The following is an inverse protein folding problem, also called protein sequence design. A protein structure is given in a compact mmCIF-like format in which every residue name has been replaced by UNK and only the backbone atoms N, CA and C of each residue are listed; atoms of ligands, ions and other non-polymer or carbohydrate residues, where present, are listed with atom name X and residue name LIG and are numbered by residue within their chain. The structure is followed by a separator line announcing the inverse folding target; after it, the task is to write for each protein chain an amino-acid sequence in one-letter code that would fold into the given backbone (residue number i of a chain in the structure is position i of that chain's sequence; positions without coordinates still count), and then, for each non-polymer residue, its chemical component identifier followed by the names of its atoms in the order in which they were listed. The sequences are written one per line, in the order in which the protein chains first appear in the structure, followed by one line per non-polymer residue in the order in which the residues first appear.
data_IF_265367845684
#
_entry.id   IF_265367845684
#
_cell.length_a   1.000
_cell.length_b   1.000
_cell.length_c   1.000
_cell.angle_alpha   90.00
_cell.angle_beta   90.00
_cell.angle_gamma   90.00
#
_symmetry.space_group_name_H-M   'P 1'
#
loop_
_entity.id
_entity.type
_entity.pdbx_description
1 polymer ?
#
# COMPACT_ATOMS: atom_id res chain seq x y z
N UNK A 1 -15.31 -8.73 7.32
CA UNK A 1 -15.40 -7.46 6.63
C UNK A 1 -14.10 -7.27 6.03
N UNK A 2 -14.79 -6.90 4.66
CA UNK A 2 -13.65 -6.63 3.85
C UNK A 2 -13.32 -5.10 3.71
N UNK A 3 -12.72 -4.56 4.85
CA UNK A 3 -12.40 -3.36 5.38
C UNK A 3 -10.97 -3.13 4.56
N UNK A 4 -10.54 -3.92 3.47
CA UNK A 4 -9.35 -3.74 2.44
C UNK A 4 -9.44 -1.86 2.18
N UNK A 5 -10.59 -1.70 1.37
CA UNK A 5 -10.91 -0.30 0.73
C UNK A 5 -10.95 0.68 1.19
N UNK A 6 -10.97 0.52 2.97
CA UNK A 6 -9.79 2.06 3.85
C UNK A 6 -9.23 1.19 4.70
N UNK A 7 -7.69 1.13 4.16
CA UNK A 7 -6.61 0.45 4.67
C UNK A 7 -6.18 2.27 5.76
N UNK A 8 -5.58 1.68 6.91
CA UNK A 8 -4.86 2.36 7.32
C UNK A 8 -3.52 2.13 7.95
N UNK A 9 -2.36 3.40 7.69
CA UNK A 9 -0.97 2.71 8.29
C UNK A 9 -0.88 1.57 9.04
N UNK A 10 0.03 0.32 8.94
CA UNK A 10 0.45 -0.43 9.59
C UNK A 10 -0.32 -1.45 9.08
N UNK A 11 -0.47 -2.92 9.98
CA UNK A 11 -0.93 -4.39 9.15
C UNK A 11 -2.23 -4.45 8.57
N UNK A 12 -2.88 -3.28 8.82
CA UNK A 12 -4.25 -3.57 8.21
C UNK A 12 -4.51 -3.17 6.45
N UNK A 13 -3.08 -2.52 6.21
CA UNK A 13 -2.80 -2.43 4.70
C UNK A 13 -3.06 -3.91 4.30
N UNK A 14 -2.15 -4.84 4.57
CA UNK A 14 -2.22 -6.26 4.37
C UNK A 14 -3.01 -6.83 3.86
N UNK A 15 -4.32 -6.53 4.64
CA UNK A 15 -5.46 -7.11 3.94
C UNK A 15 -5.94 -6.86 2.67
N UNK A 16 -5.62 -5.24 2.24
CA UNK A 16 -5.68 -4.24 1.05
C UNK A 16 -5.14 -5.29 -0.05
N UNK A 17 -3.65 -5.67 0.41
CA UNK A 17 -2.38 -6.44 -0.21
C UNK A 17 -3.27 -7.15 -1.21
N UNK A 18 -3.59 -8.20 -0.05
CA UNK A 18 -4.10 -9.81 -0.06
C UNK A 18 -5.08 -9.63 -0.90
N UNK A 19 -6.24 -8.63 -1.12
CA UNK A 19 -7.21 -8.61 -1.48
C UNK A 19 -6.61 -8.36 -3.00
N UNK A 20 -6.01 -7.52 -3.05
CA UNK A 20 -5.41 -7.24 -4.76
C UNK A 20 -4.90 -8.09 -5.34
N UNK A 21 -3.94 -8.72 -4.51
CA UNK A 21 -3.16 -9.67 -5.34
C UNK A 21 -3.91 -10.92 -5.28
N UNK A 22 -4.95 -11.15 -4.87
CA UNK A 22 -6.15 -13.16 -5.34
C UNK A 22 -7.39 -12.36 -6.08
N UNK A 23 -7.12 -10.92 -6.08
CA UNK A 23 -8.06 -10.59 -7.49
C UNK A 23 -7.05 -10.39 -8.98
N UNK A 24 -6.15 -9.88 -8.99
CA UNK A 24 -5.44 -9.75 -9.81
C UNK A 24 -5.03 -11.20 -10.30
N UNK A 25 -4.83 -12.46 -9.32
CA UNK A 25 -5.01 -13.54 -9.40
C UNK A 25 -5.95 -14.19 -10.17
N UNK A 26 -7.07 -14.11 -10.23
CA UNK A 26 -8.39 -14.59 -10.52
C UNK A 26 -8.40 -14.11 -12.42
N UNK A 27 -7.90 -12.89 -12.13
CA UNK A 27 -7.55 -12.39 -13.83
C UNK A 27 -6.83 -12.82 -14.11
N UNK A 28 -5.14 -13.60 -14.10
CA UNK A 28 -4.26 -13.84 -14.34
C UNK A 28 -4.84 -15.27 -14.83
N UNK A 29 -5.37 -16.05 -14.29
CA UNK A 29 -6.20 -17.35 -14.44
C UNK A 29 -6.73 -17.63 -15.29
N UNK A 30 -7.73 -16.56 -15.48
CA UNK A 30 -8.59 -16.67 -16.38
C UNK A 30 -8.21 -16.30 -17.74
N UNK A 31 -7.32 -15.60 -17.56
CA UNK A 31 -6.27 -15.71 -19.41
C UNK A 31 -5.31 -16.73 -19.71
N UNK A 32 -4.89 -17.44 -18.66
CA UNK A 32 -4.40 -18.98 -18.71
C UNK A 32 -2.94 -18.90 -18.23
N UNK A 33 -2.71 -17.57 -17.18
CA UNK A 33 -1.65 -17.71 -16.71
C UNK A 33 -1.66 -18.03 -15.24
N UNK A 34 -0.68 -18.24 -14.84
CA UNK A 34 -0.02 -18.75 -13.42
C UNK A 34 -0.09 -17.34 -12.68
N UNK A 35 -1.20 -17.21 -11.21
CA UNK A 35 -1.14 -16.40 -10.19
C UNK A 35 0.22 -16.07 -9.56
N UNK A 36 0.26 -14.76 -8.92
CA UNK A 36 1.11 -14.83 -7.71
C UNK A 36 0.76 -15.41 -6.13
N UNK A 37 1.35 -15.19 -5.88
CA UNK A 37 1.50 -15.77 -4.24
C UNK A 37 0.44 -14.40 -3.88
N UNK A 38 -0.70 -14.88 -3.28
CA UNK A 38 -1.38 -14.15 -2.26
C UNK A 38 -0.88 -13.15 -0.95
N UNK A 39 -0.03 -14.04 -0.41
CA UNK A 39 1.01 -13.06 0.60
C UNK A 39 2.15 -12.34 0.07
N UNK A 40 2.27 -12.15 -1.63
CA UNK A 40 2.85 -11.08 -2.59
C UNK A 40 3.45 -9.50 -1.63
N UNK A 41 4.32 -9.07 -1.34
CA UNK A 41 4.35 -7.83 -0.87
C UNK A 41 4.95 -6.95 -1.62
N UNK A 42 5.04 -7.33 -3.16
CA UNK A 42 4.99 -6.09 -4.35
C UNK A 42 3.39 -4.98 -4.61
N UNK A 43 2.67 -5.27 -3.73
CA UNK A 43 1.37 -4.41 -4.00
C UNK A 43 1.45 -3.58 -2.86
N UNK A 44 2.54 -2.93 -2.11
CA UNK A 44 2.77 -2.10 -1.40
C UNK A 44 2.51 -0.80 -2.44
N UNK A 45 1.23 -0.28 -2.45
CA UNK A 45 0.85 0.88 -3.48
C UNK A 45 0.70 2.08 -2.15
N UNK A 46 1.01 3.35 -2.80
CA UNK A 46 0.73 4.16 -1.85
C UNK A 46 1.29 3.98 -0.75
N UNK A 47 2.94 3.79 -0.20
CA UNK A 47 3.62 3.25 0.65
C UNK A 47 3.91 4.60 1.71
N UNK A 48 3.80 6.36 0.50
CA UNK A 48 3.56 7.87 1.40
C UNK A 48 2.20 7.83 2.42
N UNK A 49 1.60 6.87 2.50
CA UNK A 49 -0.38 7.63 2.38
C UNK A 49 -0.39 5.62 4.15
N UNK A 50 -0.31 4.92 3.01
CA UNK A 50 -0.58 3.67 4.02
C UNK A 50 0.64 2.62 4.08
N UNK A 51 1.73 2.90 4.37
CA UNK A 51 2.84 2.07 4.89
C UNK A 51 2.30 0.95 5.64
N UNK A 52 2.59 0.18 5.70
CA UNK A 52 3.36 -0.96 6.82
C UNK A 52 5.01 -1.07 7.33
N UNK A 53 5.16 0.17 8.41
CA UNK A 53 6.28 -0.06 9.15
C UNK A 53 7.35 -1.55 8.86
N UNK A 54 6.38 -2.28 9.83
CA UNK A 54 6.91 -3.20 9.92
C UNK A 54 7.56 -3.91 8.84
N UNK A 55 6.47 -4.57 8.00
CA UNK A 55 6.89 -5.37 6.65
C UNK A 55 8.24 -4.91 5.74
N UNK A 56 8.10 -3.12 5.64
CA UNK A 56 8.73 -2.43 5.13
C UNK A 56 10.66 -2.61 5.55
N UNK A 57 10.96 -2.50 7.32
CA UNK A 57 11.81 -2.65 7.94
C UNK A 57 12.05 -4.10 7.52
N UNK A 58 11.32 -5.18 7.71
CA UNK A 58 11.40 -6.34 7.28
C UNK A 58 12.54 -6.68 5.73
N UNK A 59 11.48 -6.06 5.02
CA UNK A 59 11.70 -7.01 3.43
C UNK A 59 11.92 -5.61 2.14
N UNK A 60 12.62 -4.28 2.92
CA UNK A 60 12.80 -2.99 2.32
C UNK A 60 11.63 -2.57 1.71
N UNK A 61 11.62 -1.49 0.50
CA UNK A 61 10.30 -1.36 0.17
C UNK A 61 9.67 -2.09 -0.79
N UNK A 62 10.49 -2.78 -2.15
CA UNK A 62 9.55 -3.59 -2.78
C UNK A 62 10.15 -4.53 -2.71
N UNK A 63 10.16 -5.74 -2.98
CA UNK A 63 10.34 -7.39 -3.06
C UNK A 63 11.58 -7.17 -4.34
N UNK A 64 12.49 -8.21 -4.27
CA UNK A 64 13.61 -8.38 -4.92
C UNK A 64 13.49 -8.46 -6.63
N UNK A 65 12.24 -9.53 -6.54
CA UNK A 65 11.89 -9.73 -7.68
C UNK A 65 10.27 -9.38 -7.84
N UNK A 66 9.45 -8.75 -8.63
CA UNK A 66 8.48 -8.48 -8.61
C UNK A 66 7.51 -9.31 -9.50
N UNK A 67 7.31 -10.69 -8.44
CA UNK A 67 6.49 -11.86 -8.71
C UNK A 67 5.10 -11.05 -9.47
N UNK A 68 4.33 -10.06 -8.70
CA UNK A 68 3.75 -9.68 -10.30
C UNK A 68 3.97 -9.47 -11.47
N UNK A 69 5.25 -8.89 -12.00
CA UNK A 69 5.78 -9.05 -13.35
C UNK A 69 6.02 -10.32 -13.74
N UNK A 70 6.46 -11.31 -12.68
CA UNK A 70 6.06 -12.94 -13.19
C UNK A 70 4.88 -13.19 -13.60
N UNK A 71 4.02 -13.33 -12.77
CA UNK A 71 2.63 -13.74 -13.29
C UNK A 71 2.20 -13.12 -14.66
N UNK A 72 2.30 -11.71 -14.44
CA UNK A 72 2.04 -10.75 -16.05
C UNK A 72 2.75 -11.60 -17.18
N UNK A 73 3.75 -11.99 -17.39
CA UNK A 73 4.53 -12.43 -18.21
C UNK A 73 4.20 -13.76 -18.45
N UNK A 74 3.27 -14.56 -17.75
CA UNK A 74 2.66 -16.16 -18.06
C UNK A 74 1.04 -15.54 -18.98
N UNK A 75 0.75 -14.31 -19.05
CA UNK A 75 -0.77 -13.79 -19.29
C UNK A 75 -0.56 -14.03 -21.30
N UNK A 76 -1.69 -14.85 -21.79
CA UNK A 76 -1.42 -14.79 -23.37
C UNK A 76 -1.51 -13.24 -23.93
N UNK A 77 -0.73 -13.05 -24.84
CA UNK A 77 -0.87 -11.96 -26.10
C UNK A 77 -2.25 -11.47 -26.16
N UNK A 78 -3.58 -12.65 -26.08
CA UNK A 78 -4.33 -12.12 -26.42
C UNK A 78 -5.57 -11.62 -25.52
N UNK A 79 -4.90 -11.42 -24.23
CA UNK A 79 -5.71 -11.32 -23.38
C UNK A 79 -5.86 -9.54 -22.57
N UNK A 80 -6.70 -8.90 -23.34
CA UNK A 80 -6.56 -7.30 -23.25
C UNK A 80 -7.25 -7.34 -22.08
N UNK A 81 -8.25 -8.08 -21.03
CA UNK A 81 -8.76 -7.67 -19.94
C UNK A 81 -8.22 -8.25 -18.51
N UNK A 82 -7.60 -7.19 -17.71
CA UNK A 82 -7.02 -8.09 -16.45
C UNK A 82 -7.81 -7.61 -15.37
N UNK A 83 -9.26 -7.54 -15.55
CA UNK A 83 -10.57 -8.13 -14.88
C UNK A 83 -11.18 -9.15 -14.02
N UNK A 84 -11.20 -9.38 -12.90
CA UNK A 84 -11.03 -10.36 -11.97
C UNK A 84 -12.25 -11.35 -12.58
N UNK A 85 -13.18 -10.51 -12.95
CA UNK A 85 -15.29 -11.17 -13.09
C UNK A 85 -15.87 -11.01 -12.29
N UNK A 86 -15.14 -10.55 -10.83
CA UNK A 86 -16.30 -10.18 -9.96
C UNK A 86 -17.19 -9.00 -10.31
N UNK A 87 -18.28 -8.81 -9.90
CA UNK A 87 -19.34 -8.08 -10.11
C UNK A 87 -18.95 -6.59 -9.45
N UNK A 88 -18.70 -7.05 -8.03
CA UNK A 88 -18.69 -5.63 -7.28
C UNK A 88 -17.16 -5.14 -7.39
N UNK A 89 -16.10 -5.52 -7.90
CA UNK A 89 -14.80 -5.15 -7.70
C UNK A 89 -14.52 -4.08 -8.17
N UNK A 90 -15.01 -3.34 -9.04
CA UNK A 90 -14.84 -1.50 -9.46
C UNK A 90 -15.35 -0.98 -8.57
N UNK A 91 -16.42 -0.89 -8.42
CA UNK A 91 -17.15 -0.61 -7.04
C UNK A 91 -16.41 0.05 -5.75
N UNK A 92 -15.93 -1.96 -5.31
CA UNK A 92 -14.91 -1.74 -4.26
C UNK A 92 -13.60 -1.01 -4.59
N UNK A 93 -13.01 -0.86 -5.50
CA UNK A 93 -12.04 -0.32 -5.88
C UNK A 93 -11.90 1.17 -5.74
N UNK A 94 -12.73 1.47 -6.69
CA UNK A 94 -13.02 3.09 -6.44
C UNK A 94 -13.55 3.65 -4.69
N UNK A 95 -13.85 2.60 -4.14
CA UNK A 95 -14.14 3.73 -2.73
C UNK A 95 -12.54 3.32 -2.01
N UNK A 96 -11.37 2.82 -2.77
CA UNK A 96 -9.79 3.10 -2.39
C UNK A 96 -9.16 4.49 -2.82
N UNK A 97 -9.77 5.10 -4.45
CA UNK A 97 -9.69 6.01 -4.87
C UNK A 97 -10.30 7.49 -4.01
N UNK A 98 -11.30 6.94 -3.37
CA UNK A 98 -12.35 7.97 -2.49
C UNK A 98 -11.37 8.20 -0.95
N UNK A 99 -10.75 7.37 -0.30
CA UNK A 99 -10.09 7.00 0.77
C UNK A 99 -8.94 7.59 0.23
N UNK A 100 -8.54 7.47 -0.70
CA UNK A 100 -6.74 8.17 -1.01
C UNK A 100 -7.04 9.62 -1.23
N UNK A 101 -7.83 9.92 -1.39
CA UNK A 101 -7.70 11.66 -1.45
C UNK A 101 -8.45 12.12 -0.38
N UNK A 102 -8.80 11.56 0.29
CA UNK A 102 -9.27 11.38 2.20
C UNK A 102 -8.19 11.42 3.13
N UNK A 103 -7.11 10.39 2.33
CA UNK A 103 -6.14 10.63 3.32
C UNK A 103 -5.15 11.76 2.84
N UNK A 104 -4.86 11.82 1.54
CA UNK A 104 -4.36 13.02 1.25
C UNK A 104 -5.04 14.58 1.63
N UNK A 105 -6.13 14.62 1.91
CA UNK A 105 -6.64 15.76 2.53
C UNK A 105 -6.02 15.96 3.89
N UNK A 106 -6.41 14.45 4.65
CA UNK A 106 -5.79 14.68 6.13
C UNK A 106 -4.22 15.36 6.00
N UNK A 107 -3.33 14.50 4.99
CA UNK A 107 -2.14 14.88 5.19
C UNK A 107 -1.89 16.62 5.50
N UNK A 108 -2.40 16.99 4.36
CA UNK A 108 -2.43 18.17 4.22
C UNK A 108 -2.72 19.32 5.46
N UNK A 109 -4.21 18.56 5.96
CA UNK A 109 -4.92 19.33 6.73
C UNK A 109 -4.66 19.36 8.33
N UNK A 110 -4.40 18.09 8.58
CA UNK A 110 -4.31 17.55 10.10
C UNK A 110 -3.32 18.86 10.74
N UNK A 111 -3.90 19.19 11.99
CA UNK A 111 -2.63 20.11 12.71
C UNK A 111 -2.20 18.87 13.70
N UNK A 112 -2.74 17.69 13.85
CA UNK A 112 -2.10 16.87 14.64
C UNK A 112 -1.31 16.16 14.35
N UNK A 113 -1.27 15.74 13.09
CA UNK A 113 0.25 15.31 11.82
C UNK A 113 0.62 16.46 11.48
N UNK A 114 0.46 17.95 11.12
CA UNK A 114 1.88 18.77 10.97
C UNK A 114 2.46 18.84 12.20
N UNK A 115 2.02 18.53 13.41
CA UNK A 115 2.86 18.96 14.95
C UNK A 115 3.91 17.52 14.54
N UNK A 116 4.11 16.36 14.12
CA UNK A 116 4.30 15.11 13.63
C UNK A 116 5.86 15.47 12.64
N UNK A 117 5.27 16.29 11.52
CA UNK A 117 6.29 16.28 10.31
C UNK A 117 7.82 16.76 10.59
N UNK A 118 8.11 17.87 11.20
CA UNK A 118 9.44 18.45 11.44
C UNK A 118 10.55 17.38 11.97
N UNK A 119 10.18 16.13 13.00
CA UNK A 119 10.80 15.36 13.76
C UNK A 119 11.35 14.42 13.20
N UNK A 120 9.96 13.45 12.09
CA UNK A 120 9.87 12.88 11.26
C UNK A 120 11.06 13.20 9.83
N UNK A 121 11.03 14.24 9.46
CA UNK A 121 11.99 15.08 8.44
C UNK A 121 13.44 14.84 8.69
N UNK A 122 13.53 15.55 10.28
CA UNK A 122 14.68 15.90 10.79
C UNK A 122 15.53 14.29 11.02
N UNK A 123 14.50 13.42 11.58
CA UNK A 123 15.36 12.14 11.86
C UNK A 123 15.43 11.19 10.47
N UNK A 124 15.03 11.14 9.49
CA UNK A 124 14.99 11.01 8.15
C UNK A 124 16.45 11.43 7.99
N UNK A 125 16.73 13.09 7.51
CA UNK A 125 17.97 13.57 6.92
C UNK A 125 19.17 13.14 8.04
N UNK A 126 18.98 13.18 9.18
CA UNK A 126 19.92 12.99 10.13
C UNK A 126 20.54 11.69 10.09
N UNK A 127 19.65 10.23 9.37
CA UNK A 127 20.40 9.23 9.75
C UNK A 127 20.07 8.56 8.40
N UNK A 128 19.66 8.87 7.33
CA UNK A 128 19.73 8.64 5.81
C UNK A 128 21.22 9.94 5.33
N UNK A 129 21.43 10.63 5.46
CA UNK A 129 22.28 11.63 4.76
C UNK A 129 21.27 12.41 3.32
N UNK A 130 20.15 11.62 3.39
CA UNK A 130 19.22 12.23 1.93
C UNK A 130 18.34 13.37 2.28
N UNK A 131 17.95 14.25 1.19
CA UNK A 131 17.10 15.25 1.24
C UNK A 131 16.01 15.01 1.36
N UNK A 132 15.31 15.68 2.30
CA UNK A 132 14.08 15.19 2.70
C UNK A 132 13.12 16.72 2.80
N UNK A 133 11.98 17.03 2.84
CA UNK A 133 11.02 18.66 2.89
C UNK A 133 10.19 18.32 4.64
N UNK A 134 10.61 19.31 5.10
CA UNK A 134 10.43 19.51 6.38
C UNK A 134 8.31 19.57 6.81
N UNK A 135 7.95 19.78 5.53
CA UNK A 135 6.69 20.36 5.21
C UNK A 135 5.86 18.34 4.81
N UNK A 136 6.32 17.86 4.30
CA UNK A 136 6.31 16.70 3.91
C UNK A 136 6.91 15.66 4.42
N UNK A 137 7.66 14.49 5.27
CA UNK A 137 8.56 13.57 5.57
C UNK A 137 8.45 12.71 4.68
N UNK A 138 6.99 12.33 3.86
CA UNK A 138 6.99 10.96 2.83
C UNK A 138 8.32 11.45 1.67
N UNK A 139 8.87 12.86 1.39
CA UNK A 139 9.38 13.23 -0.20
C UNK A 139 10.40 12.33 0.11
N UNK A 140 11.10 11.82 1.40
CA UNK A 140 11.76 10.30 1.37
C UNK A 140 11.93 9.44 0.73
N UNK A 141 11.22 9.03 0.27
CA UNK A 141 10.62 7.61 -0.67
C UNK A 141 11.39 8.30 -2.33
N UNK A 142 10.97 9.44 -2.66
CA UNK A 142 11.59 10.02 -3.99
C UNK A 142 13.13 10.16 -3.39
N UNK A 143 14.10 10.89 -2.36
CA UNK A 143 15.48 10.84 -2.54
C UNK A 143 15.42 9.38 -2.14
N UNK A 144 14.86 8.40 -1.62
CA UNK A 144 15.44 6.68 -2.22
C UNK A 144 15.30 6.20 -3.14
N UNK A 145 14.05 6.58 -4.32
CA UNK A 145 14.28 6.63 -4.93
C UNK A 145 15.45 6.72 -6.57
N UNK A 146 15.71 7.93 -5.82
CA UNK A 146 16.90 8.18 -6.65
C UNK A 146 18.33 7.72 -6.31
N UNK A 147 18.19 7.80 -5.46
CA UNK A 147 19.45 7.09 -4.92
C UNK A 147 20.00 5.69 -5.07
N UNK A 148 18.87 5.27 -5.19
CA UNK A 148 18.55 3.26 -5.78
C UNK A 148 19.13 3.33 -7.06
N UNK A 149 18.52 4.27 -7.96
CA UNK A 149 18.99 4.54 -9.30
C UNK A 149 20.57 4.85 -9.53
N UNK A 150 21.07 5.06 -8.86
CA UNK A 150 22.65 5.51 -8.55
C UNK A 150 23.61 4.27 -8.74
N UNK A 151 25.13 3.98 -9.18
CA UNK A 151 25.61 3.17 -9.89
C UNK A 151 26.14 3.29 -8.58
N UNK A 152 26.30 1.72 -8.09
CA UNK A 152 27.22 0.85 -6.97
C UNK A 152 26.14 1.05 -5.71
N UNK A 153 24.56 1.34 -5.94
CA UNK A 153 23.84 1.15 -4.89
C UNK A 153 23.18 -0.39 -4.15
N UNK A 154 23.53 -0.75 -3.22
CA UNK A 154 23.29 -2.09 -2.50
C UNK A 154 21.91 -2.75 -2.09
N UNK A 155 21.59 -3.91 -1.72
CA UNK A 155 20.58 -4.11 -1.69
C UNK A 155 20.77 -3.90 0.33
N UNK A 156 21.61 -3.71 0.61
CA UNK A 156 21.63 -3.55 2.45
C UNK A 156 21.51 -2.24 1.96
N UNK A 157 21.82 -1.63 1.31
CA UNK A 157 21.65 0.02 0.94
C UNK A 157 19.77 0.16 1.11
N UNK A 158 19.49 -0.47 0.35
CA UNK A 158 17.63 -0.52 0.29
C UNK A 158 17.24 -1.12 1.51
N UNK A 159 17.48 -1.75 2.18
CA UNK A 159 17.01 -2.02 3.58
C UNK A 159 17.35 -1.06 4.83
N UNK A 160 18.29 -0.96 4.90
CA UNK A 160 18.82 0.59 5.71
C UNK A 160 18.46 1.28 5.22
N UNK A 161 17.73 2.04 4.44
CA UNK A 161 17.09 3.23 4.40
C UNK A 161 15.63 2.78 4.37
N UNK A 162 14.99 1.70 3.78
CA UNK A 162 13.78 1.09 4.16
C UNK A 162 13.38 1.21 6.19
N UNK A 163 14.76 0.58 6.59
CA UNK A 163 14.99 0.53 8.23
C UNK A 163 14.43 1.94 8.95
N UNK A 164 15.13 2.96 8.29
CA UNK A 164 15.55 4.41 8.48
C UNK A 164 14.16 5.10 8.51
N UNK A 165 13.54 4.37 7.17
CA UNK A 165 12.26 5.30 6.98
C UNK A 165 11.22 4.58 8.31
N UNK A 166 10.98 3.55 8.29
CA UNK A 166 9.94 2.68 9.44
C UNK A 166 10.24 3.25 10.53
N UNK A 167 11.84 3.50 11.25
CA UNK A 167 11.74 4.08 12.58
C UNK A 167 11.74 5.52 13.01
N UNK A 168 12.19 6.27 11.65
CA UNK A 168 11.56 7.68 11.89
C UNK A 168 10.20 8.15 11.77
N UNK A 169 9.56 7.42 10.72
CA UNK A 169 8.00 8.15 9.92
C UNK A 169 7.48 7.44 11.19
N UNK A 170 7.62 6.24 12.52
CA UNK A 170 6.05 5.64 13.08
C UNK A 170 5.69 6.55 13.97
N UNK A 171 6.06 7.57 14.72
CA UNK A 171 5.04 8.82 15.21
C UNK A 171 4.58 8.91 14.14
N UNK A 172 4.80 9.71 13.37
CA UNK A 172 3.57 10.37 12.02
C UNK A 172 2.88 9.68 11.21
N UNK A 173 3.02 8.14 11.06
CA UNK A 173 1.92 7.38 10.48
C UNK A 173 1.32 6.69 11.70
N UNK A 174 1.22 6.60 13.17
CA UNK A 174 0.64 6.16 13.81
C UNK A 174 -0.71 7.36 13.90
N UNK A 175 -0.21 8.72 14.07
CA UNK A 175 -0.89 10.09 14.14
C UNK A 175 -1.98 9.74 12.76
N UNK A 176 -1.34 9.88 11.54
CA UNK A 176 -2.34 9.82 10.27
C UNK A 176 -2.95 8.95 10.44
N UNK A 177 -2.61 7.30 10.98
CA UNK A 177 -3.48 6.04 11.30
C UNK A 177 -4.94 6.25 12.53
N UNK A 178 -4.72 7.26 12.80
CA UNK A 178 -5.28 7.89 14.32
C UNK A 178 -6.15 8.69 14.10
N UNK A 179 -5.95 9.66 12.83
CA UNK A 179 -6.85 10.53 12.29
C UNK A 179 -8.12 10.04 11.12
N UNK A 180 -7.21 8.97 10.01
CA UNK A 180 -8.18 8.02 9.32
C UNK A 180 -9.50 7.32 10.00
N UNK A 181 -8.92 6.82 11.45
CA UNK A 181 -9.70 5.83 11.97
C UNK A 181 -10.96 6.74 12.13
N UNK A 182 -10.94 7.74 12.68
CA UNK A 182 -11.97 8.62 13.28
C UNK A 182 -12.89 8.97 11.65
N UNK A 183 -12.87 8.45 10.84
CA UNK A 183 -13.66 8.41 9.05
C UNK A 183 -14.01 6.85 8.94
N UNK A 184 -13.00 6.22 9.62
CA UNK A 184 -13.38 4.72 8.79
C UNK A 184 -14.64 4.07 9.45
N UNK A 185 -14.98 3.91 10.29
CA UNK A 185 -16.04 3.10 10.76
C UNK A 185 -17.33 3.99 9.81
N UNK A 186 -17.64 5.07 9.58
CA UNK A 186 -18.56 5.71 9.08
C UNK A 186 -18.89 5.38 7.66
N UNK A 187 -17.55 5.11 6.62
CA UNK A 187 -17.65 5.15 5.70
C UNK A 187 -17.61 3.29 5.66
N UNK A 188 -17.05 2.75 6.35
CA UNK A 188 -16.90 1.48 5.89
C UNK A 188 -18.51 1.07 6.50
N UNK A 189 -19.43 1.73 7.35
CA UNK A 189 -21.07 1.86 7.20
C UNK A 189 -21.74 2.27 6.66
N UNK A 190 -21.51 3.77 5.58
CA UNK A 190 -22.12 3.62 4.60
C UNK A 190 -22.08 3.00 3.52
N UNK A 191 -20.71 1.93 3.11
CA UNK A 191 -20.77 1.37 2.14
C UNK A 191 -20.57 -0.79 2.13
N UNK A 192 -21.74 -1.04 3.59
CA UNK A 192 -21.27 -2.00 4.36
C UNK A 192 -22.21 -3.35 3.07
N UNK A 193 -23.33 -2.53 1.91
CA UNK A 193 -23.51 -3.43 1.28
C UNK A 193 -23.12 -3.84 0.37
N UNK A 194 -21.93 -2.79 -0.20
CA UNK A 194 -21.24 -3.21 -1.23
C UNK A 194 -20.15 -4.04 -0.32
N UNK A 195 -19.40 -3.69 0.38
CA UNK A 195 -18.37 -4.22 1.29
C UNK A 195 -19.00 -5.77 1.67
N UNK A 196 -20.15 -6.02 1.99
CA UNK A 196 -20.64 -7.27 2.18
C UNK A 196 -21.01 -8.50 0.73
N UNK A 197 -21.43 -7.45 -0.38
CA UNK A 197 -21.14 -8.03 -1.66
C UNK A 197 -19.86 -8.78 -2.34
N UNK A 198 -19.17 -7.54 -2.29
CA UNK A 198 -17.91 -8.10 -2.66
C UNK A 198 -17.27 -9.43 -2.06
N UNK A 199 -17.73 -9.26 -0.30
CA UNK A 199 -17.31 -10.25 -0.02
C UNK A 199 -17.93 -12.03 0.19
N UNK A 200 -19.13 -11.90 -0.22
CA UNK A 200 -19.40 -13.43 -0.87
C UNK A 200 -18.65 -13.57 -2.09
N UNK A 201 -18.40 -12.63 -3.26
CA UNK A 201 -17.81 -12.45 -4.25
C UNK A 201 -16.53 -13.29 -4.28
N UNK A 202 -15.55 -12.78 -3.49
CA UNK A 202 -14.50 -13.11 -2.79
C UNK A 202 -14.56 -14.58 -2.46
N UNK A 203 -15.44 -14.54 -1.36
CA UNK A 203 -15.38 -16.18 -0.68
C UNK A 203 -16.07 -16.95 -2.04
N UNK A 204 -16.86 -16.77 -2.65
CA UNK A 204 -17.38 -17.73 -3.82
C UNK A 204 -16.14 -18.19 -4.75
N UNK A 205 -15.35 -16.82 -5.32
CA UNK A 205 -14.47 -17.43 -5.60
C UNK A 205 -13.14 -17.92 -4.91
N UNK A 206 -13.11 -18.23 -3.84
CA UNK A 206 -12.38 -19.22 -2.96
C UNK A 206 -11.10 -18.39 -2.38
N UNK A 207 -11.38 -17.24 -1.99
CA UNK A 207 -10.74 -16.55 -0.85
C UNK A 207 -10.66 -16.96 0.35
N UNK A 208 -9.90 -17.26 0.97
CA UNK A 208 -10.08 -17.40 2.57
C UNK A 208 -8.98 -16.10 3.54
N UNK A 209 -9.90 -15.49 4.26
CA UNK A 209 -9.24 -14.49 5.03
C UNK A 209 -8.03 -14.87 5.59
#
# INVERSE_FOLDING_TARGET
MISGAFPIPGREIKRAMRVNAFSLGLAIEKCGGTPPPIEMTSDRFAQDLFPDLDLIAQKGFNDEVDERDKALATVGPDCQDLLPGLAAYEDWRDLFHDWTVLAETTQAESTALAATKAHAAACLRDRSGLTVDDADPTTYLRSVNIEMSADGTTRADSLRYASIYAECTRGYFNTMGSELAKRRSQLVERNRELLERFARELAGAGYVP
#
